data_IF_993855956169
#
_entry.id   IF_993855956169
#
_cell.length_a   1.000
_cell.length_b   1.000
_cell.length_c   1.000
_cell.angle_alpha   90.00
_cell.angle_beta   90.00
_cell.angle_gamma   90.00
#
_symmetry.space_group_name_H-M   'P 1'
#
loop_
_entity.id
_entity.type
_entity.pdbx_description
1 polymer ?
#
# COMPACT_ATOMS: atom_id res chain seq x y z
N UNK A 1 -13.10 -32.20 -18.54
CA UNK A 1 -13.04 -30.82 -18.27
C UNK A 1 -12.94 -29.98 -19.89
N UNK A 2 -14.59 -29.08 -19.58
CA UNK A 2 -14.46 -28.88 -20.80
C UNK A 2 -14.29 -27.44 -21.40
N UNK A 3 -12.99 -27.87 -22.33
CA UNK A 3 -12.18 -26.35 -22.86
C UNK A 3 -13.11 -25.58 -23.64
N UNK A 4 -14.39 -25.04 -23.07
CA UNK A 4 -15.15 -24.51 -24.53
C UNK A 4 -14.48 -23.42 -25.23
N UNK A 5 -14.84 -23.32 -26.36
CA UNK A 5 -14.06 -22.51 -27.41
C UNK A 5 -14.62 -21.08 -27.22
N UNK A 6 -13.93 -20.05 -26.97
CA UNK A 6 -14.74 -18.99 -26.69
C UNK A 6 -15.58 -18.34 -27.78
N UNK A 7 -16.65 -17.86 -28.22
CA UNK A 7 -17.32 -17.67 -29.22
C UNK A 7 -16.70 -15.99 -29.80
N UNK A 8 -16.41 -15.75 -30.91
CA UNK A 8 -15.76 -14.89 -31.77
C UNK A 8 -16.25 -13.33 -31.07
N UNK A 9 -17.14 -13.50 -30.48
CA UNK A 9 -18.26 -12.82 -30.12
C UNK A 9 -17.85 -12.35 -28.47
N UNK A 10 -17.60 -12.96 -27.61
CA UNK A 10 -17.15 -12.58 -26.17
C UNK A 10 -15.53 -12.13 -26.32
N UNK A 11 -14.46 -12.85 -27.43
CA UNK A 11 -13.20 -12.30 -27.64
C UNK A 11 -13.51 -10.70 -28.00
N UNK A 12 -14.38 -10.56 -29.14
CA UNK A 12 -14.37 -9.25 -29.41
C UNK A 12 -14.78 -7.65 -28.12
N UNK A 13 -15.91 -8.69 -27.40
CA UNK A 13 -16.63 -7.86 -26.48
C UNK A 13 -15.21 -7.56 -25.20
N UNK A 14 -14.25 -8.74 -25.18
CA UNK A 14 -13.36 -8.65 -24.23
C UNK A 14 -12.31 -7.52 -24.10
N UNK A 15 -12.00 -7.45 -25.47
CA UNK A 15 -10.97 -6.40 -26.44
C UNK A 15 -11.04 -5.20 -26.08
N UNK A 16 -12.94 -4.84 -26.43
CA UNK A 16 -13.20 -3.69 -25.87
C UNK A 16 -13.06 -3.09 -24.58
N UNK A 17 -13.63 -3.86 -23.75
CA UNK A 17 -13.47 -3.66 -22.18
C UNK A 17 -12.22 -3.60 -21.79
N UNK A 18 -11.29 -4.33 -22.43
CA UNK A 18 -10.04 -3.89 -22.23
C UNK A 18 -9.85 -2.34 -22.17
N UNK A 19 -9.78 -1.97 -23.48
CA UNK A 19 -9.47 -0.60 -24.35
C UNK A 19 -10.26 0.14 -23.70
N UNK A 20 -11.63 -0.01 -22.96
CA UNK A 20 -12.61 1.36 -22.39
C UNK A 20 -11.38 1.48 -21.33
N UNK A 21 -10.95 0.16 -20.53
CA UNK A 21 -10.41 0.09 -18.85
C UNK A 21 -8.96 1.03 -18.85
N UNK A 22 -7.98 0.52 -20.16
CA UNK A 22 -7.04 1.38 -20.25
C UNK A 22 -6.90 3.07 -20.92
N UNK A 23 -8.08 3.43 -21.25
CA UNK A 23 -9.39 4.96 -21.08
C UNK A 23 -9.40 5.55 -20.08
N UNK A 24 -10.20 4.80 -19.62
CA UNK A 24 -10.91 5.32 -18.21
C UNK A 24 -11.01 3.78 -17.03
N UNK A 25 -9.46 4.27 -16.13
CA UNK A 25 -9.24 3.43 -15.45
C UNK A 25 -10.35 3.37 -13.99
N UNK A 26 -10.48 2.53 -13.44
CA UNK A 26 -10.94 2.63 -12.38
C UNK A 26 -10.24 2.64 -10.86
N UNK A 27 -10.75 3.84 -9.81
CA UNK A 27 -10.05 4.26 -9.27
C UNK A 27 -9.81 2.92 -8.34
N UNK A 28 -8.25 2.98 -8.15
CA UNK A 28 -7.80 1.85 -6.40
C UNK A 28 -8.01 0.29 -7.27
N UNK A 29 -8.05 0.25 -8.73
CA UNK A 29 -7.90 -1.15 -9.35
C UNK A 29 -7.02 -1.42 -10.85
N UNK A 30 -6.99 -1.89 -10.73
CA UNK A 30 -5.89 -2.38 -12.23
C UNK A 30 -6.28 -3.48 -12.72
N UNK A 31 -6.62 -3.82 -14.00
CA UNK A 31 -6.76 -5.18 -14.19
C UNK A 31 -6.45 -5.32 -15.70
N UNK A 32 -5.76 -6.80 -16.07
CA UNK A 32 -5.67 -6.68 -17.22
C UNK A 32 -5.83 -8.51 -17.58
N UNK A 33 -6.32 -9.00 -19.16
CA UNK A 33 -6.21 -10.38 -19.50
C UNK A 33 -4.73 -10.61 -19.29
N UNK A 34 -4.43 -12.06 -18.78
CA UNK A 34 -3.27 -13.23 -19.25
C UNK A 34 -3.56 -12.67 -20.40
N UNK A 35 -2.15 -12.82 -20.82
CA UNK A 35 -1.06 -12.62 -22.32
C UNK A 35 -1.83 -13.62 -23.31
N UNK A 36 -1.60 -15.25 -22.27
CA UNK A 36 -1.85 -16.38 -23.21
C UNK A 36 -3.45 -16.69 -23.28
N UNK A 37 -4.54 -16.00 -22.33
CA UNK A 37 -5.48 -16.32 -22.85
C UNK A 37 -6.73 -15.03 -22.19
N UNK A 38 -7.00 -14.76 -23.34
CA UNK A 38 -8.06 -13.59 -23.36
C UNK A 38 -9.32 -14.12 -22.12
N UNK A 39 -9.52 -14.73 -21.87
CA UNK A 39 -10.95 -15.24 -21.01
C UNK A 39 -10.66 -14.86 -19.83
N UNK A 40 -9.45 -14.99 -19.14
CA UNK A 40 -8.96 -15.26 -17.75
C UNK A 40 -8.31 -13.62 -17.90
N UNK A 41 -8.97 -13.14 -16.50
CA UNK A 41 -8.57 -12.13 -16.32
C UNK A 41 -8.05 -11.55 -15.08
N UNK A 42 -6.59 -10.80 -14.55
CA UNK A 42 -6.20 -10.70 -13.59
C UNK A 42 -7.15 -9.30 -13.03
N UNK A 43 -7.21 -8.88 -11.69
CA UNK A 43 -7.24 -7.44 -11.35
C UNK A 43 -6.57 -7.51 -9.96
N UNK A 44 -6.21 -6.37 -9.63
CA UNK A 44 -5.17 -5.95 -8.49
C UNK A 44 -6.34 -4.72 -7.83
N UNK A 45 -6.82 -5.20 -6.44
CA UNK A 45 -7.57 -3.72 -5.56
C UNK A 45 -6.51 -3.31 -5.08
N UNK A 46 -6.61 -1.87 -4.73
CA UNK A 46 -5.30 -1.09 -4.35
C UNK A 46 -6.10 -0.68 -2.83
N UNK A 47 -5.62 -0.61 -1.64
CA UNK A 47 -6.60 -0.54 -0.69
C UNK A 47 -6.19 1.38 -0.41
N UNK A 48 -7.76 1.34 -0.23
CA UNK A 48 -7.81 3.21 -0.03
C UNK A 48 -6.99 3.39 0.70
N UNK A 49 -6.79 5.25 0.93
CA UNK A 49 -6.69 5.25 2.69
C UNK A 49 -7.54 6.04 3.43
N UNK A 50 -6.93 5.47 4.74
CA UNK A 50 -8.16 5.73 5.74
C UNK A 50 -8.65 4.56 5.79
N UNK A 51 -8.51 3.46 5.30
CA UNK A 51 -9.29 2.30 5.62
C UNK A 51 -7.97 0.97 6.47
N UNK A 52 -8.83 0.08 6.68
CA UNK A 52 -7.56 -1.13 7.06
C UNK A 52 -6.98 -1.75 6.28
N UNK A 53 -7.43 -1.38 5.16
CA UNK A 53 -6.87 -1.74 3.52
C UNK A 53 -5.66 -1.14 3.29
N UNK A 54 -5.50 0.06 3.63
CA UNK A 54 -4.23 0.98 2.97
C UNK A 54 -3.14 0.67 3.10
N UNK A 55 -2.13 0.50 1.79
CA UNK A 55 -1.21 -0.12 1.45
C UNK A 55 -1.16 -1.97 1.07
N UNK A 56 -2.30 -1.78 0.78
CA UNK A 56 -2.21 -3.56 0.49
C UNK A 56 -2.66 -3.51 -0.94
N UNK A 57 -2.30 -4.61 -1.98
CA UNK A 57 -2.34 -5.17 -3.05
C UNK A 57 -3.23 -6.35 -2.99
N UNK A 58 -4.38 -6.44 -3.40
CA UNK A 58 -5.44 -7.81 -3.07
C UNK A 58 -5.53 -7.87 -4.81
N UNK A 59 -4.95 -9.17 -5.20
CA UNK A 59 -4.75 -9.71 -6.59
C UNK A 59 -5.64 -11.05 -6.40
N UNK A 60 -6.65 -10.92 -7.87
CA UNK A 60 -7.57 -11.68 -7.98
C UNK A 60 -7.70 -12.08 -9.24
N UNK A 61 -8.44 -13.04 -9.84
CA UNK A 61 -8.91 -13.59 -11.06
C UNK A 61 -10.06 -13.74 -11.57
N UNK A 62 -10.61 -13.04 -12.57
CA UNK A 62 -12.42 -13.62 -13.20
C UNK A 62 -11.73 -14.88 -14.08
N UNK A 63 -12.35 -15.73 -13.53
CA UNK A 63 -12.72 -17.18 -14.00
C UNK A 63 -13.92 -17.35 -15.28
N UNK A 64 -14.90 -16.68 -14.47
CA UNK A 64 -16.42 -17.06 -14.99
C UNK A 64 -17.03 -15.29 -15.64
N UNK A 65 -16.80 -15.64 -16.95
CA UNK A 65 -17.32 -14.16 -17.48
C UNK A 65 -18.92 -13.98 -17.77
N UNK A 66 -19.47 -13.08 -17.77
CA UNK A 66 -20.97 -12.70 -18.13
C UNK A 66 -21.06 -11.79 -19.13
N UNK A 67 -21.06 -11.68 -20.44
CA UNK A 67 -21.26 -10.97 -21.77
C UNK A 67 -22.14 -9.80 -21.15
N UNK A 68 -23.09 -9.78 -19.91
CA UNK A 68 -23.82 -8.69 -19.47
C UNK A 68 -23.37 -7.71 -18.67
N UNK A 69 -22.30 -8.07 -17.81
CA UNK A 69 -21.52 -7.11 -17.20
C UNK A 69 -19.89 -6.40 -17.68
N UNK A 70 -19.63 -5.40 -17.45
CA UNK A 70 -18.01 -5.16 -17.84
C UNK A 70 -17.38 -5.55 -16.56
N UNK A 71 -16.07 -5.42 -17.26
CA UNK A 71 -14.73 -5.92 -16.01
C UNK A 71 -14.75 -4.88 -15.59
N UNK A 72 -14.66 -3.26 -15.19
CA UNK A 72 -14.66 -2.53 -14.68
C UNK A 72 -15.76 -1.80 -13.98
N UNK A 73 -17.37 -2.72 -14.30
CA UNK A 73 -18.53 -2.69 -13.07
C UNK A 73 -18.37 -4.02 -12.03
N UNK A 74 -17.43 -5.14 -12.61
CA UNK A 74 -17.19 -6.48 -11.53
C UNK A 74 -16.34 -5.44 -10.38
N UNK A 75 -15.26 -5.12 -11.07
CA UNK A 75 -14.05 -4.84 -9.91
C UNK A 75 -14.51 -3.25 -9.21
N UNK A 76 -15.31 -2.54 -9.50
CA UNK A 76 -15.80 -1.52 -8.76
C UNK A 76 -17.42 -2.24 -7.55
N UNK A 77 -17.95 -2.89 -8.10
CA UNK A 77 -18.60 -3.70 -7.21
C UNK A 77 -17.82 -4.68 -5.68
N UNK A 78 -16.35 -5.03 -6.11
CA UNK A 78 -15.84 -5.98 -5.20
C UNK A 78 -15.15 -4.55 -4.42
N UNK A 79 -14.97 -3.56 -5.03
CA UNK A 79 -13.86 -2.49 -3.74
C UNK A 79 -15.44 -2.40 -2.87
N UNK A 80 -16.01 -1.70 -4.11
CA UNK A 80 -17.67 -0.92 -2.63
C UNK A 80 -17.26 -2.37 -1.51
N UNK A 81 -17.97 -3.74 -1.86
CA UNK A 81 -18.13 -4.44 -0.94
C UNK A 81 -17.17 -4.88 0.08
N UNK A 82 -15.67 -4.31 -0.57
CA UNK A 82 -14.66 -4.79 -0.17
C UNK A 82 -14.83 -3.89 1.71
N UNK A 83 -15.09 -2.97 1.52
CA UNK A 83 -15.22 -1.76 2.69
C UNK A 83 -16.33 -2.21 3.43
N UNK A 84 -17.44 -2.86 3.21
CA UNK A 84 -18.79 -2.95 3.78
C UNK A 84 -18.32 -4.41 4.84
N UNK A 85 -18.88 -4.25 6.04
CA UNK A 85 -18.86 -5.42 7.35
C UNK A 85 -20.38 -6.12 6.84
N UNK A 86 -20.69 -5.76 5.86
CA UNK A 86 -21.92 -6.48 5.70
C UNK A 86 -21.72 -8.07 5.24
N UNK A 87 -21.83 -8.97 6.38
CA UNK A 87 -21.59 -10.54 5.71
C UNK A 87 -22.20 -11.03 4.79
N UNK A 88 -21.34 -11.71 3.95
CA UNK A 88 -21.36 -12.12 2.60
C UNK A 88 -21.14 -13.01 1.93
N UNK A 89 -21.32 -14.38 1.60
CA UNK A 89 -20.63 -15.39 0.79
C UNK A 89 -19.14 -15.19 0.29
N UNK A 90 -18.59 -16.12 1.34
CA UNK A 90 -16.77 -15.78 1.05
C UNK A 90 -16.55 -14.45 2.56
N UNK A 91 -16.92 -13.59 2.81
CA UNK A 91 -16.60 -12.75 3.61
C UNK A 91 -15.75 -13.18 4.64
N UNK A 92 -14.75 -12.86 5.32
CA UNK A 92 -14.10 -13.35 6.81
C UNK A 92 -14.17 -12.16 7.78
N UNK A 93 -15.14 -12.40 8.81
CA UNK A 93 -15.00 -11.18 9.40
C UNK A 93 -13.47 -11.01 10.61
N UNK A 94 -12.98 -10.41 10.21
CA UNK A 94 -11.40 -9.97 10.85
C UNK A 94 -11.26 -8.80 11.49
N UNK A 95 -10.44 -8.51 12.72
CA UNK A 95 -9.84 -7.16 13.10
C UNK A 95 -9.39 -6.57 12.16
N UNK A 96 -9.25 -5.26 12.33
CA UNK A 96 -9.14 -4.20 11.44
C UNK A 96 -7.05 -4.18 11.74
N UNK A 97 -6.91 -4.53 13.01
CA UNK A 97 -5.10 -4.68 13.27
C UNK A 97 -4.51 -6.20 12.27
N UNK A 98 -5.54 -6.97 12.08
CA UNK A 98 -5.13 -8.00 11.27
C UNK A 98 -5.51 -7.51 9.38
N UNK A 99 -6.32 -6.89 9.18
CA UNK A 99 -6.52 -6.47 7.84
C UNK A 99 -5.39 -5.75 7.06
N UNK A 100 -4.40 -5.05 8.89
CA UNK A 100 -3.33 -3.86 8.52
C UNK A 100 -2.05 -4.91 8.22
N UNK A 101 -1.75 -5.88 9.25
CA UNK A 101 -1.04 -6.63 9.14
C UNK A 101 -1.18 -7.40 7.71
N UNK A 102 -2.46 -7.87 7.56
CA UNK A 102 -2.41 -8.40 5.61
C UNK A 102 -1.91 -7.64 4.69
N UNK A 103 -2.07 -6.09 4.73
CA UNK A 103 -2.37 -5.19 3.62
C UNK A 103 -0.82 -5.36 3.49
N UNK A 104 0.02 -5.22 5.19
CA UNK A 104 1.46 -5.10 4.26
C UNK A 104 2.41 -6.38 3.94
N UNK A 105 1.81 -7.35 4.27
CA UNK A 105 2.38 -8.17 3.75
C UNK A 105 2.09 -9.19 2.33
N UNK A 106 0.96 -8.38 1.98
CA UNK A 106 -0.10 -8.57 0.52
C UNK A 106 1.25 -8.37 -0.64
N UNK A 107 2.11 -7.43 -0.58
CA UNK A 107 3.08 -7.03 -1.22
C UNK A 107 3.94 -7.87 -1.07
N UNK A 108 4.85 -8.61 -1.01
CA UNK A 108 5.23 -10.00 -0.21
C UNK A 108 4.61 -11.38 -0.70
N UNK A 109 3.44 -11.21 -0.64
CA UNK A 109 2.90 -12.45 -1.08
C UNK A 109 2.55 -12.42 -2.09
N UNK A 110 2.05 -11.63 -3.06
CA UNK A 110 1.67 -11.16 -4.88
C UNK A 110 3.00 -11.41 -5.38
N UNK A 111 4.22 -10.69 -4.96
CA UNK A 111 5.55 -11.44 -5.48
C UNK A 111 5.60 -12.83 -5.98
N UNK A 112 5.62 -13.47 -5.01
CA UNK A 112 5.70 -15.16 -5.30
C UNK A 112 4.71 -15.78 -6.23
N UNK A 113 3.71 -15.07 -6.19
CA UNK A 113 3.22 -15.49 -7.54
C UNK A 113 3.29 -15.20 -9.54
N UNK A 114 3.87 -15.56 -9.74
CA UNK A 114 4.33 -16.00 -11.37
C UNK A 114 3.60 -15.15 -12.22
N UNK A 115 1.55 -15.71 -12.34
CA UNK A 115 0.82 -14.83 -12.91
C UNK A 115 0.77 -13.18 -12.55
N UNK A 116 1.28 -13.40 -11.04
CA UNK A 116 0.89 -11.63 -11.17
C UNK A 116 2.11 -10.66 -11.56
N UNK A 117 3.29 -11.58 -11.42
CA UNK A 117 4.97 -10.93 -12.09
C UNK A 117 4.60 -10.52 -13.43
N UNK A 118 3.81 -12.16 -14.47
CA UNK A 118 3.71 -11.97 -15.59
C UNK A 118 2.55 -10.67 -15.92
N UNK A 119 1.66 -10.69 -15.33
CA UNK A 119 0.67 -9.88 -15.62
C UNK A 119 0.95 -8.61 -15.66
N UNK A 120 1.54 -8.00 -14.52
CA UNK A 120 1.36 -6.43 -13.45
C UNK A 120 2.92 -6.56 -13.06
N UNK A 121 4.00 -6.47 -14.57
CA UNK A 121 4.96 -6.52 -14.60
C UNK A 121 5.79 -5.35 -13.95
N UNK A 122 5.10 -4.22 -14.26
CA UNK A 122 5.53 -2.74 -13.76
C UNK A 122 4.96 -2.16 -12.51
N UNK A 123 3.85 -3.23 -11.75
CA UNK A 123 3.44 -2.94 -10.38
C UNK A 123 4.40 -4.07 -9.17
N UNK A 124 4.80 -5.05 -10.09
CA UNK A 124 5.68 -6.00 -9.23
C UNK A 124 6.89 -5.33 -9.10
N UNK A 125 7.69 -4.63 -10.06
CA UNK A 125 8.75 -3.80 -10.02
C UNK A 125 8.82 -2.75 -8.89
N UNK A 126 7.73 -2.22 -8.94
CA UNK A 126 7.03 -0.99 -8.06
C UNK A 126 7.23 -1.43 -6.44
N UNK A 127 6.26 -2.58 -6.41
CA UNK A 127 6.38 -3.27 -4.60
C UNK A 127 7.86 -3.68 -4.90
N UNK A 128 8.68 -4.36 -5.41
CA UNK A 128 10.09 -4.82 -5.35
C UNK A 128 11.22 -3.52 -4.87
N UNK A 129 10.91 -2.02 -5.23
CA UNK A 129 11.60 -1.13 -5.22
C UNK A 129 11.35 -0.44 -3.97
N UNK A 130 10.09 -0.37 -3.43
CA UNK A 130 9.07 -0.02 -2.39
C UNK A 130 9.97 -0.59 -1.05
N UNK A 131 9.62 -2.09 -1.11
CA UNK A 131 10.20 -3.35 -0.46
C UNK A 131 11.77 -3.13 -0.14
N UNK A 132 12.33 -2.81 -0.82
CA UNK A 132 14.44 -2.73 -1.01
C UNK A 132 14.44 -1.36 0.09
N UNK A 133 13.85 -0.01 -0.42
CA UNK A 133 13.72 0.64 0.32
C UNK A 133 13.39 0.72 1.70
N UNK A 134 11.92 0.38 2.09
CA UNK A 134 11.77 0.33 3.46
C UNK A 134 12.93 -0.60 4.28
N UNK A 135 13.35 -1.74 3.54
CA UNK A 135 14.66 -2.55 3.78
C UNK A 135 15.80 -2.08 4.30
N UNK A 136 16.02 -0.66 3.76
CA UNK A 136 17.11 -0.04 3.34
C UNK A 136 17.25 1.01 4.66
N UNK A 137 16.22 1.63 5.10
CA UNK A 137 15.52 2.44 6.01
C UNK A 137 15.67 2.23 7.17
N UNK A 138 15.35 0.71 7.58
CA UNK A 138 15.20 0.03 8.60
C UNK A 138 16.41 -0.58 9.16
N UNK A 139 17.39 -0.51 7.99
CA UNK A 139 19.21 -1.35 7.96
C UNK A 139 19.62 -0.09 9.18
N UNK A 140 19.76 1.03 8.61
CA UNK A 140 19.98 2.46 9.10
C UNK A 140 19.15 2.69 10.59
N UNK A 141 18.11 2.63 10.91
CA UNK A 141 18.18 2.60 12.17
C UNK A 141 18.44 1.94 13.01
N UNK A 142 18.40 0.45 12.97
CA UNK A 142 19.31 -0.11 13.27
C UNK A 142 20.64 -0.04 13.93
N UNK A 143 21.12 0.28 12.71
CA UNK A 143 22.95 0.41 12.38
C UNK A 143 23.01 1.66 13.57
N UNK A 144 22.48 2.74 14.05
CA UNK A 144 22.93 3.17 14.84
C UNK A 144 22.44 3.33 16.16
N UNK A 145 22.63 1.93 16.78
CA UNK A 145 22.35 1.96 17.80
C UNK A 145 23.77 0.60 18.57
N UNK A 146 24.67 0.19 17.84
CA UNK A 146 26.01 -0.03 17.70
C UNK A 146 27.19 0.30 18.51
N UNK A 147 27.08 1.40 19.26
CA UNK A 147 28.55 2.00 19.60
C UNK A 147 28.23 2.70 20.97
N UNK A 148 27.46 1.93 21.75
CA UNK A 148 27.86 2.21 23.40
C UNK A 148 27.89 0.94 24.29
N UNK A 149 28.78 0.59 24.73
CA UNK A 149 29.40 -0.86 25.52
C UNK A 149 30.83 -1.07 25.69
N UNK A 150 31.89 -0.01 26.21
CA UNK A 150 32.67 -1.08 27.14
C UNK A 150 33.56 0.59 28.03
N UNK A 151 32.86 0.91 29.09
CA UNK A 151 33.31 1.27 30.23
C UNK A 151 32.58 1.44 30.83
N UNK A 152 32.71 0.48 32.46
CA UNK A 152 32.64 0.56 33.66
C UNK A 152 31.72 1.82 34.32
N UNK A 153 30.70 2.06 35.43
CA UNK A 153 30.53 3.06 36.52
C UNK A 153 29.52 4.15 36.22
N UNK A 154 28.32 4.06 36.28
CA UNK A 154 27.68 4.97 36.96
C UNK A 154 26.38 5.05 35.80
N UNK A 155 24.93 4.95 36.32
CA UNK A 155 23.83 5.36 36.22
C UNK A 155 23.75 6.44 35.45
N UNK A 156 22.86 6.75 34.45
CA UNK A 156 22.22 7.99 33.75
C UNK A 156 20.94 7.59 32.83
N UNK A 157 19.97 8.13 33.37
CA UNK A 157 18.63 8.33 32.48
C UNK A 157 19.14 9.39 31.86
N UNK A 158 19.36 9.45 30.83
CA UNK A 158 19.28 11.06 29.66
C UNK A 158 18.86 11.19 28.04
N UNK A 159 17.79 10.59 27.80
CA UNK A 159 17.13 10.48 26.57
C UNK A 159 16.12 11.83 26.38
N UNK A 160 15.04 11.85 27.98
CA UNK A 160 14.41 12.87 27.84
C UNK A 160 14.75 14.23 28.41
N UNK A 161 16.41 14.06 29.13
CA UNK A 161 17.01 15.21 29.10
C UNK A 161 17.66 16.43 28.13
N UNK A 162 17.96 15.50 27.55
CA UNK A 162 18.87 16.30 25.83
C UNK A 162 17.99 16.62 25.26
N UNK A 163 16.73 16.57 25.08
CA UNK A 163 15.16 16.94 24.29
C UNK A 163 14.82 18.38 24.89
N UNK A 164 14.96 18.08 26.37
CA UNK A 164 14.41 19.15 27.12
C UNK A 164 15.39 20.01 27.29
N UNK A 165 16.56 19.77 27.14
CA UNK A 165 17.63 21.09 26.93
C UNK A 165 17.90 21.94 26.05
N UNK A 166 17.78 21.07 24.59
CA UNK A 166 17.04 21.72 23.68
C UNK A 166 16.31 22.81 23.50
N UNK A 167 15.14 21.89 23.97
CA UNK A 167 14.03 22.47 23.79
C UNK A 167 13.82 24.58 24.96
N UNK A 168 14.59 24.15 25.95
CA UNK A 168 14.80 25.10 26.81
C UNK A 168 15.80 26.06 26.70
N UNK A 169 17.09 25.90 26.08
CA UNK A 169 17.55 26.81 25.47
C UNK A 169 17.29 27.59 24.28
N UNK A 170 16.56 27.09 23.42
CA UNK A 170 15.82 27.44 22.35
C UNK A 170 14.65 28.53 23.27
N UNK A 171 14.21 28.47 24.12
CA UNK A 171 12.96 28.84 24.54
C UNK A 171 13.76 30.43 25.15
N UNK A 172 14.90 29.88 26.07
CA UNK A 172 15.67 31.09 26.77
C UNK A 172 16.38 32.09 25.59
N UNK A 173 16.58 31.81 24.47
CA UNK A 173 17.40 32.61 23.35
C UNK A 173 16.29 33.40 22.88
N UNK A 174 14.95 32.54 22.58
CA UNK A 174 13.79 33.93 21.96
C UNK A 174 13.39 34.87 22.95
N UNK A 175 13.14 34.48 24.34
CA UNK A 175 13.43 35.74 25.01
C UNK A 175 14.61 36.46 25.06
N UNK A 176 15.36 36.08 25.65
CA UNK A 176 16.37 37.13 25.68
C UNK A 176 16.91 38.10 24.46
N UNK A 177 16.60 37.60 23.11
CA UNK A 177 16.34 38.12 21.55
C UNK A 177 15.20 39.48 21.95
N UNK A 178 13.99 38.77 22.63
CA UNK A 178 12.73 39.77 22.87
C UNK A 178 13.05 40.87 23.96
N UNK A 179 13.75 40.21 25.05
CA UNK A 179 13.89 41.72 25.47
C UNK A 179 15.05 42.33 25.12
N UNK A 180 16.18 42.17 24.60
CA UNK A 180 17.38 43.07 23.69
C UNK A 180 16.18 43.72 22.81
N UNK A 181 15.25 43.57 22.31
CA UNK A 181 14.50 44.05 21.05
C UNK A 181 13.81 45.11 21.40
N UNK A 182 13.21 44.75 23.01
CA UNK A 182 12.09 45.57 23.52
C UNK A 182 13.02 47.02 24.20
N UNK A 183 14.30 46.41 24.73
CA UNK A 183 14.98 47.57 25.33
C UNK A 183 15.58 48.37 24.40
N UNK A 184 15.76 47.72 23.34
CA UNK A 184 16.19 48.70 22.27
C UNK A 184 15.21 49.55 21.41
N UNK A 185 13.76 49.66 21.42
CA UNK A 185 12.87 50.28 21.51
C UNK A 185 12.28 51.26 21.93
N UNK A 186 12.61 50.86 23.81
CA UNK A 186 12.15 52.33 25.11
C UNK A 186 13.65 52.80 24.98
N UNK A 187 14.66 53.10 24.26
CA UNK A 187 15.38 54.50 24.68
C UNK A 187 14.85 55.62 23.21
#
# INVERSE_FOLDING_TARGET
MSGGSATITAVTRLKKDYQKLVRDPVPYAIAAPLPSNILEWHYVVIGAPDTPYEGGYYHGKLDTWNPSWSVSTIIMGLISFMNENSPTLGSLLTSDYERRILARRSREFNLKSPQFCEVFSELAEQIRCELEEERALNAENNGGNENVNNQTTRPSSSSITANLLMVTGVVILIFAVRYVVMNATSA
#
